data_IF_516889419636
#
_entry.id   IF_516889419636
#
_cell.length_a   1.000
_cell.length_b   1.000
_cell.length_c   1.000
_cell.angle_alpha   90.00
_cell.angle_beta   90.00
_cell.angle_gamma   90.00
#
_symmetry.space_group_name_H-M   'P 1'
#
loop_
_entity.id
_entity.type
_entity.pdbx_description
1 polymer ?
#
# COMPACT_ATOMS: atom_id res chain seq x y z
N UNK A 1 5.18 -16.55 9.32
CA UNK A 1 6.96 -16.04 9.74
C UNK A 1 6.48 -14.72 10.61
N UNK A 2 6.11 -13.63 9.98
CA UNK A 2 5.59 -12.08 11.12
C UNK A 2 4.53 -12.89 12.18
N UNK A 3 3.43 -13.40 11.13
CA UNK A 3 2.15 -13.48 12.58
C UNK A 3 2.07 -14.61 13.21
N UNK A 4 3.03 -15.65 12.74
CA UNK A 4 3.43 -17.00 13.56
C UNK A 4 4.52 -16.81 14.91
N UNK A 5 5.34 -15.20 14.94
CA UNK A 5 6.35 -15.30 15.72
C UNK A 5 5.60 -14.42 16.71
N UNK A 6 3.99 -13.72 16.44
CA UNK A 6 3.53 -12.13 17.14
C UNK A 6 1.97 -12.97 17.51
N UNK A 7 2.21 -14.08 18.02
CA UNK A 7 0.45 -14.22 18.31
C UNK A 7 -0.63 -13.99 17.54
N UNK A 8 -0.34 -14.26 16.02
CA UNK A 8 -1.28 -13.98 14.39
C UNK A 8 -1.43 -12.08 14.68
N UNK A 9 -0.98 -11.70 15.22
CA UNK A 9 -1.70 -9.96 15.54
C UNK A 9 -0.37 -9.81 14.04
N UNK A 10 -1.54 -8.66 13.55
CA UNK A 10 -1.31 -7.65 12.34
C UNK A 10 -0.40 -6.67 12.88
N UNK A 11 0.76 -6.25 11.86
CA UNK A 11 1.95 -5.30 12.62
C UNK A 11 0.83 -4.22 12.40
N UNK A 12 1.34 -2.75 12.66
CA UNK A 12 0.92 -1.47 12.94
C UNK A 12 0.97 -0.81 10.89
N UNK A 13 0.02 -1.02 10.84
CA UNK A 13 0.08 -1.05 9.03
C UNK A 13 0.88 0.79 8.70
N UNK A 14 1.18 1.42 9.75
CA UNK A 14 1.62 3.01 9.23
C UNK A 14 3.17 2.12 9.47
N UNK A 15 3.69 1.62 10.76
CA UNK A 15 4.70 1.61 11.11
C UNK A 15 5.24 0.28 10.18
N UNK A 16 4.90 -0.83 9.67
CA UNK A 16 4.96 -2.07 9.20
C UNK A 16 6.69 -1.61 8.25
N UNK A 17 6.72 -0.89 7.58
CA UNK A 17 8.03 -0.27 6.85
C UNK A 17 9.16 0.49 7.25
N UNK A 18 8.42 1.58 7.83
CA UNK A 18 9.49 2.34 8.39
C UNK A 18 8.94 2.97 9.79
N UNK A 19 9.56 2.79 10.96
CA UNK A 19 9.33 2.99 12.50
C UNK A 19 8.39 4.72 12.66
N UNK A 20 8.93 5.79 11.34
CA UNK A 20 8.32 6.72 12.13
C UNK A 20 7.37 6.94 10.99
N UNK A 21 6.66 6.38 10.21
CA UNK A 21 6.07 6.59 9.05
C UNK A 21 4.92 6.78 10.19
N UNK A 22 3.77 8.05 9.59
CA UNK A 22 2.23 8.35 10.11
C UNK A 22 2.94 9.34 11.46
N UNK A 23 3.89 9.70 11.74
CA UNK A 23 3.99 10.82 13.00
C UNK A 23 4.22 11.91 12.55
N UNK A 24 3.39 13.08 12.77
CA UNK A 24 3.67 13.97 12.68
C UNK A 24 4.79 14.50 12.62
N UNK A 25 5.79 14.96 11.75
CA UNK A 25 7.01 15.71 11.45
C UNK A 25 7.99 14.28 11.28
N UNK A 26 7.86 13.21 11.19
CA UNK A 26 9.06 12.10 10.82
C UNK A 26 9.89 11.98 9.77
N UNK A 27 9.02 11.85 8.76
CA UNK A 27 9.86 12.45 7.55
C UNK A 27 9.08 13.05 6.05
N UNK A 28 9.88 14.60 6.20
CA UNK A 28 9.79 15.50 5.20
C UNK A 28 10.21 15.54 4.30
N UNK A 29 9.98 15.22 2.75
CA UNK A 29 8.48 15.41 2.37
C UNK A 29 7.63 14.63 2.71
N UNK A 30 6.43 13.87 3.24
CA UNK A 30 5.36 13.54 3.38
C UNK A 30 5.08 12.73 1.95
N UNK A 31 4.90 11.97 1.33
CA UNK A 31 4.97 11.35 -0.22
C UNK A 31 6.02 10.94 -0.73
N UNK A 32 7.04 11.15 -0.71
CA UNK A 32 8.33 11.14 -1.32
C UNK A 32 9.38 9.83 -0.99
N UNK A 33 9.06 9.47 0.04
CA UNK A 33 9.97 8.69 1.08
C UNK A 33 10.16 7.21 0.06
N UNK A 34 8.57 6.60 -0.87
CA UNK A 34 9.13 6.12 -1.85
C UNK A 34 10.36 5.65 -2.77
N UNK A 35 10.93 6.93 -3.15
CA UNK A 35 11.71 7.04 -3.64
C UNK A 35 13.00 7.94 -3.40
N UNK A 36 13.02 8.00 -1.51
CA UNK A 36 14.28 8.42 -1.00
C UNK A 36 14.92 7.32 -0.61
N UNK A 37 16.34 7.18 -1.56
CA UNK A 37 17.49 6.19 -1.45
C UNK A 37 18.18 6.85 0.04
N UNK A 38 17.51 7.74 0.86
CA UNK A 38 18.61 7.92 1.80
C UNK A 38 17.61 7.62 3.03
N UNK A 39 16.30 7.62 3.18
CA UNK A 39 15.38 7.25 4.25
C UNK A 39 14.86 5.48 4.58
N UNK A 40 15.77 5.07 4.76
CA UNK A 40 16.07 3.49 4.95
C UNK A 40 14.48 2.80 5.79
N UNK A 41 14.51 1.70 5.59
CA UNK A 41 13.24 0.79 5.83
C UNK A 41 13.83 0.59 7.38
N UNK A 42 12.89 0.46 8.33
CA UNK A 42 13.66 0.28 9.69
C UNK A 42 12.46 -0.29 10.51
N UNK A 43 10.67 0.06 9.86
CA UNK A 43 9.84 -0.89 10.47
C UNK A 43 9.71 -1.94 10.88
N UNK A 44 8.40 -2.56 11.60
CA UNK A 44 8.23 -3.78 12.11
C UNK A 44 8.35 -5.10 11.60
N UNK A 45 8.35 -5.08 10.16
CA UNK A 45 8.59 -5.80 8.81
C UNK A 45 9.58 -6.31 8.33
N UNK A 46 10.38 -4.62 8.65
CA UNK A 46 11.83 -4.95 7.76
C UNK A 46 12.89 -5.89 8.21
N UNK A 47 13.17 -6.62 9.35
CA UNK A 47 13.32 -7.73 9.58
C UNK A 47 13.60 -8.81 8.81
N UNK A 48 12.36 -9.15 8.57
CA UNK A 48 12.09 -10.03 7.54
C UNK A 48 12.22 -9.98 5.70
N UNK A 49 12.27 -8.82 5.53
CA UNK A 49 12.24 -8.54 4.24
C UNK A 49 13.01 -7.92 3.81
N UNK A 50 14.05 -7.41 4.07
CA UNK A 50 15.42 -6.86 3.85
C UNK A 50 16.33 -7.82 3.28
N UNK A 51 16.36 -8.64 3.38
CA UNK A 51 16.64 -9.95 2.66
C UNK A 51 16.35 -10.38 1.36
N UNK A 52 15.20 -10.28 1.08
CA UNK A 52 14.70 -10.72 -0.22
C UNK A 52 14.40 -10.07 -1.19
N UNK A 53 14.53 -8.38 -1.71
CA UNK A 53 14.80 -7.62 -2.40
C UNK A 53 12.94 -7.77 -3.32
N UNK A 54 11.88 -7.92 -2.43
CA UNK A 54 10.51 -8.19 -2.47
C UNK A 54 9.91 -6.77 -2.77
N UNK A 55 10.51 -5.68 -1.93
CA UNK A 55 9.77 -4.75 -1.68
C UNK A 55 9.32 -3.98 -2.53
N UNK A 56 10.08 -3.79 -3.90
CA UNK A 56 9.81 -3.15 -5.33
C UNK A 56 9.22 -3.77 -6.27
N UNK A 57 8.12 -3.52 -7.14
CA UNK A 57 7.85 -3.83 -8.11
C UNK A 57 8.69 -3.54 -9.65
N UNK A 58 9.04 -4.50 -10.01
CA UNK A 58 9.83 -3.62 -11.66
C UNK A 58 8.96 -3.01 -12.38
N UNK A 59 7.89 -2.91 -12.68
CA UNK A 59 6.75 -2.77 -13.43
C UNK A 59 7.04 -1.08 -12.28
N UNK A 60 6.73 -0.64 -11.40
CA UNK A 60 6.41 0.42 -10.49
C UNK A 60 7.98 1.46 -10.79
N UNK A 61 9.20 0.14 -10.55
CA UNK A 61 10.71 0.88 -11.47
C UNK A 61 10.63 1.76 -12.63
N UNK A 62 10.41 0.55 -13.69
CA UNK A 62 10.20 1.21 -14.93
C UNK A 62 9.51 2.62 -14.80
N UNK A 63 8.09 2.73 -14.24
CA UNK A 63 7.22 3.63 -14.50
C UNK A 63 7.81 5.33 -13.96
N UNK A 64 8.07 4.85 -12.78
CA UNK A 64 8.87 6.10 -11.89
C UNK A 64 9.57 7.29 -12.48
N UNK A 65 10.51 6.33 -13.37
CA UNK A 65 10.88 7.53 -14.80
C UNK A 65 10.13 8.24 -15.27
N UNK A 66 8.81 8.32 -15.35
CA UNK A 66 7.96 8.57 -16.52
C UNK A 66 7.05 9.29 -15.79
N UNK A 67 6.43 8.73 -14.57
CA UNK A 67 5.51 9.38 -13.46
C UNK A 67 6.07 9.40 -12.63
N UNK A 68 6.29 11.05 -12.01
CA UNK A 68 7.09 11.31 -10.82
C UNK A 68 6.07 12.22 -9.86
N UNK A 69 4.51 12.09 -9.97
CA UNK A 69 3.65 12.44 -9.33
C UNK A 69 3.55 12.15 -7.90
N UNK A 70 4.06 13.33 -7.05
CA UNK A 70 3.93 13.08 -5.38
C UNK A 70 3.04 14.64 -5.39
N UNK A 71 2.79 13.93 -3.89
CA UNK A 71 1.95 15.01 -2.95
C UNK A 71 2.03 16.49 -3.03
N UNK A 72 3.60 16.74 -2.85
CA UNK A 72 4.41 17.99 -2.84
C UNK A 72 4.73 18.05 -4.15
N UNK A 73 4.22 19.99 -4.04
CA UNK A 73 4.76 20.85 -4.87
C UNK A 73 5.86 21.30 -5.42
N UNK A 74 6.98 21.33 -4.90
CA UNK A 74 8.41 21.01 -4.40
C UNK A 74 9.36 19.71 -3.96
N UNK A 75 8.95 18.73 -4.29
CA UNK A 75 10.38 17.53 -4.02
C UNK A 75 11.85 17.94 -4.76
N UNK A 76 12.63 18.01 -4.06
CA UNK A 76 14.01 18.28 -5.03
C UNK A 76 14.98 16.61 -4.93
N UNK A 77 13.78 15.94 -3.92
CA UNK A 77 15.00 14.06 -3.81
C UNK A 77 14.73 13.93 -5.57
N UNK A 78 15.68 13.13 -5.78
CA UNK A 78 16.18 11.99 -7.18
C UNK A 78 15.31 11.51 -6.58
N UNK A 79 14.96 10.83 -7.67
CA UNK A 79 13.74 9.58 -8.22
C UNK A 79 14.63 8.00 -7.99
N UNK A 80 14.53 7.87 -6.94
CA UNK A 80 15.33 6.25 -7.01
C UNK A 80 14.37 5.08 -5.91
N UNK A 81 13.18 4.72 -6.67
CA UNK A 81 12.18 4.09 -5.84
C UNK A 81 13.01 2.98 -4.98
N UNK A 82 12.74 3.28 -3.55
CA UNK A 82 12.45 1.69 -2.74
C UNK A 82 11.73 0.91 -2.60
N UNK A 83 10.57 1.58 -2.97
CA UNK A 83 9.61 0.20 -2.75
C UNK A 83 7.94 0.56 -3.10
N UNK A 84 7.26 -0.14 -3.50
CA UNK A 84 6.14 -0.07 -4.17
C UNK A 84 4.51 -0.58 -3.88
N UNK A 85 4.69 -1.19 -2.50
CA UNK A 85 3.56 -1.98 -1.96
C UNK A 85 3.39 -1.25 -0.41
N UNK A 86 1.95 -1.42 0.12
CA UNK A 86 1.53 -0.61 1.27
C UNK A 86 0.60 -1.92 1.64
N UNK A 87 -0.09 -1.36 3.17
CA UNK A 87 -0.34 -2.58 3.64
C UNK A 87 -1.68 -2.53 4.01
N UNK A 88 -3.01 -3.45 3.92
CA UNK A 88 -4.22 -3.30 3.87
C UNK A 88 -4.40 -2.49 5.27
N UNK A 89 -4.88 -0.89 5.20
CA UNK A 89 -4.81 -0.47 6.88
C UNK A 89 -6.18 -1.07 7.79
N UNK A 90 -6.69 -1.89 7.17
CA UNK A 90 -7.48 -2.04 8.27
C UNK A 90 -7.50 -3.65 8.44
N UNK A 91 -5.79 -3.84 8.67
CA UNK A 91 -5.42 -5.22 9.25
C UNK A 91 -4.66 -4.48 10.33
N UNK A 92 -4.65 -4.77 11.83
CA UNK A 92 -3.86 -4.23 12.67
C UNK A 92 -4.44 -3.03 13.30
N UNK A 93 -3.89 -2.27 14.15
CA UNK A 93 -4.17 -1.61 15.19
C UNK A 93 -3.32 0.22 14.57
N UNK A 94 -4.35 0.96 14.00
CA UNK A 94 -4.02 2.74 14.05
C UNK A 94 -3.25 3.25 14.90
N UNK A 95 -3.46 2.43 15.87
CA UNK A 95 -2.33 3.32 17.22
C UNK A 95 -3.03 4.41 17.54
N UNK A 96 -2.21 5.96 17.63
CA UNK A 96 -2.83 7.00 17.95
C UNK A 96 -3.89 7.65 16.81
N UNK A 97 -4.05 7.49 15.39
CA UNK A 97 -5.01 8.00 14.56
C UNK A 97 -5.95 7.27 14.46
N UNK A 98 -6.60 6.51 15.72
CA UNK A 98 -7.85 6.27 15.90
C UNK A 98 -8.56 4.61 16.17
N UNK A 99 -9.50 5.12 16.73
CA UNK A 99 -10.23 3.00 16.69
C UNK A 99 -11.07 3.30 15.15
N UNK A 100 -10.72 2.40 14.37
CA UNK A 100 -11.43 2.05 13.39
C UNK A 100 -11.68 0.95 13.56
N UNK A 101 -12.65 0.61 12.50
CA UNK A 101 -13.44 -0.95 12.84
C UNK A 101 -12.52 -2.04 12.38
N UNK A 102 -11.69 -1.81 11.92
CA UNK A 102 -10.40 -3.01 11.35
C UNK A 102 -10.33 -4.38 12.31
N UNK A 103 -9.64 -5.20 12.23
CA UNK A 103 -9.21 -6.20 13.16
C UNK A 103 -7.43 -6.54 13.43
N UNK A 104 -7.38 -6.57 14.43
CA UNK A 104 -6.24 -6.97 14.86
C UNK A 104 -5.26 -8.46 14.46
N UNK A 105 -6.24 -9.56 14.76
CA UNK A 105 -5.74 -10.24 14.59
C UNK A 105 -6.11 -11.71 13.01
N UNK A 106 -5.42 -12.50 12.70
CA UNK A 106 -5.78 -13.36 11.66
C UNK A 106 -7.38 -14.00 11.96
N UNK A 107 -7.12 -14.50 12.95
CA UNK A 107 -8.51 -15.35 13.08
C UNK A 107 -9.47 -14.67 13.16
N UNK A 108 -9.42 -12.86 13.07
CA UNK A 108 -11.12 -12.37 12.83
C UNK A 108 -10.66 -12.07 11.81
N UNK A 109 -10.23 -12.31 10.66
CA UNK A 109 -10.57 -12.20 9.10
C UNK A 109 -11.57 -13.34 9.14
N UNK A 110 -12.91 -13.04 8.59
CA UNK A 110 -13.72 -14.20 7.98
C UNK A 110 -13.82 -14.91 6.54
N UNK A 111 -12.92 -14.12 5.97
CA UNK A 111 -12.80 -15.02 3.97
C UNK A 111 -11.08 -14.88 4.31
N UNK A 112 -9.84 -15.30 4.87
CA UNK A 112 -8.77 -14.90 4.41
C UNK A 112 -8.18 -14.71 2.64
N UNK A 113 -8.94 -15.61 1.93
CA UNK A 113 -8.60 -15.61 0.76
C UNK A 113 -9.21 -14.65 -0.23
N UNK A 114 -10.17 -13.39 0.64
CA UNK A 114 -10.84 -12.47 0.16
C UNK A 114 -10.29 -11.10 0.59
N UNK A 115 -9.65 -11.25 1.31
CA UNK A 115 -8.70 -10.23 2.15
C UNK A 115 -7.55 -10.23 1.88
N UNK A 116 -7.27 -8.40 1.17
CA UNK A 116 -6.04 -8.45 1.14
C UNK A 116 -5.18 -7.99 2.21
N UNK A 117 -3.83 -8.24 2.02
CA UNK A 117 -2.77 -8.27 3.48
C UNK A 117 -2.30 -6.71 2.62
N UNK A 118 -1.70 -7.36 1.15
CA UNK A 118 -0.89 -6.33 1.15
C UNK A 118 -1.13 -5.79 -0.64
N UNK A 119 -1.18 -4.64 -0.91
CA UNK A 119 -0.92 -4.50 -2.48
C UNK A 119 -0.23 -2.88 -3.16
N UNK A 120 0.14 -2.89 -4.37
CA UNK A 120 0.53 -1.82 -5.19
C UNK A 120 -0.19 -1.09 -5.20
N UNK A 121 0.32 0.53 -4.87
CA UNK A 121 -0.18 1.91 -5.18
C UNK A 121 0.31 2.45 -6.28
N UNK A 122 -0.22 3.45 -7.27
CA UNK A 122 -0.07 4.32 -8.02
C UNK A 122 0.82 5.54 -7.66
N UNK A 123 1.40 5.86 -8.32
CA UNK A 123 1.81 6.86 -8.52
C UNK A 123 1.50 8.37 -8.76
N UNK A 124 0.15 8.31 -9.35
CA UNK A 124 -0.60 9.18 -9.77
C UNK A 124 -1.82 9.29 -9.51
N UNK A 125 -2.97 10.10 -9.28
CA UNK A 125 -4.47 10.05 -9.19
C UNK A 125 -4.90 9.45 -10.32
N UNK A 126 -6.19 9.01 -10.39
CA UNK A 126 -7.17 8.08 -11.22
C UNK A 126 -8.34 8.96 -10.96
N UNK A 127 -8.97 9.91 -11.74
CA UNK A 127 -10.08 10.89 -11.62
C UNK A 127 -11.01 10.02 -11.47
N UNK A 128 -11.62 10.15 -10.17
CA UNK A 128 -13.00 9.40 -9.61
C UNK A 128 -12.66 7.99 -8.86
N UNK A 129 -11.51 8.08 -8.56
CA UNK A 129 -10.89 6.72 -8.15
C UNK A 129 -9.81 6.85 -6.81
N UNK A 130 -9.16 7.76 -7.10
CA UNK A 130 -8.05 7.85 -5.95
C UNK A 130 -7.83 9.72 -6.17
N UNK A 131 -7.66 9.61 -5.05
CA UNK A 131 -6.99 11.59 -4.37
C UNK A 131 -5.64 11.34 -3.70
N UNK A 132 -5.26 10.39 -3.43
CA UNK A 132 -3.90 10.18 -2.90
C UNK A 132 -3.23 9.38 -3.86
N UNK A 133 -2.19 9.13 -3.60
CA UNK A 133 -0.97 8.77 -4.15
C UNK A 133 0.23 7.60 -3.30
N UNK A 134 0.73 6.42 -3.69
CA UNK A 134 1.54 6.04 -2.65
C UNK A 134 2.60 7.23 -1.96
N UNK A 135 2.15 7.12 -0.85
CA UNK A 135 3.08 7.97 0.00
C UNK A 135 3.09 7.51 1.69
N UNK A 136 2.66 6.74 2.35
CA UNK A 136 2.89 6.01 3.43
C UNK A 136 2.64 5.17 3.80
N UNK A 137 2.97 4.33 2.63
CA UNK A 137 2.60 2.73 2.91
C UNK A 137 1.19 2.34 3.88
N UNK A 138 -0.14 2.78 3.97
CA UNK A 138 -0.86 2.55 4.59
C UNK A 138 -2.46 3.15 3.49
N UNK A 139 -2.69 1.99 2.91
CA UNK A 139 -3.56 1.96 1.94
C UNK A 139 -4.95 1.41 2.45
N UNK A 140 -5.85 2.79 2.35
CA UNK A 140 -7.19 3.17 2.68
C UNK A 140 -8.20 3.12 1.78
N UNK A 141 -8.75 1.95 1.01
CA UNK A 141 -9.53 1.61 -0.02
C UNK A 141 -11.22 1.77 1.33
N UNK A 142 -11.83 2.59 0.50
CA UNK A 142 -13.30 2.80 1.18
C UNK A 142 -14.14 2.46 0.66
N UNK A 143 -15.78 2.59 1.48
CA UNK A 143 -16.78 2.33 -0.06
C UNK A 143 -17.83 3.90 -0.23
N UNK A 144 -16.68 4.84 0.84
CA UNK A 144 -17.74 6.28 1.07
C UNK A 144 -16.31 7.39 0.57
N UNK A 145 -14.85 7.00 0.01
CA UNK A 145 -14.03 7.83 0.13
C UNK A 145 -13.03 7.50 -1.01
N UNK A 146 -12.78 8.22 -2.30
CA UNK A 146 -11.93 8.15 -2.82
C UNK A 146 -10.39 8.10 -2.69
N UNK A 147 -9.91 7.57 -1.03
CA UNK A 147 -8.59 8.38 -0.52
C UNK A 147 -7.73 7.27 -1.64
N UNK A 148 -7.70 6.48 -1.33
CA UNK A 148 -6.81 5.28 -2.37
C UNK A 148 -7.37 4.11 -2.96
N UNK A 149 -6.63 3.78 -4.01
CA UNK A 149 -6.47 2.50 -4.54
C UNK A 149 -5.84 1.61 -4.67
N UNK A 150 -5.90 0.30 -5.26
CA UNK A 150 -5.31 -0.57 -5.81
C UNK A 150 -4.48 0.20 -6.98
N UNK A 151 -2.82 -0.32 -7.44
CA UNK A 151 -2.51 0.47 -8.96
C UNK A 151 -3.29 -0.47 -9.95
N UNK A 152 -2.67 0.19 -11.09
CA UNK A 152 -3.52 -0.21 -12.49
C UNK A 152 -2.05 -0.11 -13.42
N UNK A 153 -1.20 0.05 -12.78
CA UNK A 153 -0.02 -0.59 -14.28
C UNK A 153 0.56 -1.57 -14.72
N UNK A 154 -0.34 -3.06 -14.22
CA UNK A 154 -0.23 -3.98 -15.22
C UNK A 154 -0.75 -4.26 -16.17
N UNK A 155 -0.81 -5.06 -17.20
CA UNK A 155 -1.21 -5.24 -18.49
C UNK A 155 -2.48 -4.00 -18.34
N UNK A 156 -1.87 -2.59 -18.85
CA UNK A 156 -3.19 -2.03 -18.86
C UNK A 156 -3.83 -2.27 -20.45
N UNK A 157 -5.16 -2.10 -20.52
CA UNK A 157 -5.50 -2.66 -21.90
C UNK A 157 -5.51 -1.23 -22.70
N UNK A 158 -5.34 -1.70 -24.01
CA UNK A 158 -4.69 -0.55 -24.89
C UNK A 158 -3.68 0.54 -24.53
N UNK A 159 -2.57 0.17 -23.75
CA UNK A 159 -1.56 0.73 -22.56
C UNK A 159 -2.36 1.95 -21.94
N UNK A 160 -3.34 1.93 -21.85
CA UNK A 160 -4.03 2.82 -20.49
C UNK A 160 -4.21 2.10 -19.59
N UNK A 161 -3.09 3.46 -18.59
CA UNK A 161 -2.29 2.63 -16.90
C UNK A 161 -3.28 3.09 -16.19
N UNK A 162 -4.45 4.20 -16.57
CA UNK A 162 -5.67 3.52 -15.14
C UNK A 162 -6.77 2.70 -15.54
N UNK A 163 -6.42 1.26 -16.14
CA UNK A 163 -7.25 -0.01 -16.46
C UNK A 163 -6.89 -0.98 -16.20
N UNK A 164 -5.81 -1.41 -15.73
CA UNK A 164 -4.69 -2.45 -15.62
C UNK A 164 -4.93 -2.79 -14.35
N UNK A 165 -3.92 -3.46 -13.71
CA UNK A 165 -4.14 -4.49 -12.58
C UNK A 165 -2.93 -4.10 -11.85
N UNK A 166 -3.40 -4.47 -10.15
CA UNK A 166 -2.59 -4.63 -9.39
C UNK A 166 -1.87 -5.84 -9.09
N UNK A 167 -0.34 -6.71 -8.45
CA UNK A 167 -0.27 -7.45 -7.38
C UNK A 167 -1.04 -7.16 -6.51
N UNK A 168 -1.79 -8.22 -5.61
CA UNK A 168 -2.33 -7.97 -4.31
C UNK A 168 -2.26 -9.64 -4.05
N UNK A 169 -1.29 -9.34 -2.18
CA UNK A 169 -1.04 -10.72 -2.19
C UNK A 169 -2.58 -10.45 -0.45
N UNK A 170 -2.71 -11.92 -0.62
CA UNK A 170 -4.14 -12.24 0.39
C UNK A 170 -3.56 -12.26 1.93
N UNK A 171 -4.72 -12.60 2.61
CA UNK A 171 -4.62 -12.84 4.14
C UNK A 171 -3.43 -14.46 4.27
N UNK A 172 -4.32 -15.09 3.43
CA UNK A 172 -4.41 -16.62 3.31
C UNK A 172 -2.39 -17.32 2.83
N UNK A 173 -2.05 -15.90 2.10
CA UNK A 173 -0.45 -16.07 1.65
C UNK A 173 -0.68 -15.94 0.15
N UNK A 174 -2.01 -16.51 -0.42
CA UNK A 174 -1.89 -16.63 -2.12
C UNK A 174 -1.75 -14.70 -2.67
N UNK A 175 -1.31 -14.88 -4.03
CA UNK A 175 -1.09 -13.48 -4.64
C UNK A 175 -1.76 -13.73 -5.97
N UNK A 176 -2.39 -12.53 -5.98
CA UNK A 176 -3.55 -12.65 -7.27
C UNK A 176 -2.94 -11.30 -8.22
N UNK A 177 -3.15 -11.02 -9.39
CA UNK A 177 -3.71 -10.21 -10.50
C UNK A 177 -4.81 -9.38 -9.97
N UNK A 178 -5.11 -8.09 -9.13
CA UNK A 178 -6.76 -7.48 -9.25
C UNK A 178 -6.67 -7.02 -9.85
N UNK A 179 -7.83 -6.63 -11.07
CA UNK A 179 -8.04 -4.97 -11.95
C UNK A 179 -9.56 -4.90 -11.21
N UNK A 180 -8.98 -3.52 -10.37
CA UNK A 180 -10.58 -2.58 -9.82
C UNK A 180 -10.61 -1.19 -10.95
N UNK A 181 -11.42 -1.71 -11.56
CA UNK A 181 -11.77 -0.59 -12.65
C UNK A 181 -13.14 0.93 -11.53
N UNK A 182 -12.24 1.67 -12.64
CA UNK A 182 -13.04 3.52 -12.14
C UNK A 182 -14.31 3.02 -12.14
N UNK A 183 -15.01 2.29 -12.52
CA UNK A 183 -16.38 2.36 -12.61
C UNK A 183 -17.20 1.87 -11.03
N UNK A 184 -16.27 1.69 -10.05
CA UNK A 184 -16.54 0.49 -8.55
C UNK A 184 -15.57 0.52 -7.56
N UNK A 185 -15.59 1.72 -6.65
CA UNK A 185 -14.63 2.05 -5.62
C UNK A 185 -14.77 0.78 -4.80
N UNK A 186 -16.81 0.20 -4.71
CA UNK A 186 -16.84 -0.82 -3.64
C UNK A 186 -15.74 -1.88 -3.95
N UNK A 187 -15.56 -2.34 -5.46
CA UNK A 187 -15.27 -3.65 -5.46
C UNK A 187 -13.76 -4.07 -5.02
N UNK A 188 -12.80 -2.49 -4.84
CA UNK A 188 -11.69 -2.47 -4.15
C UNK A 188 -11.97 -2.40 -2.49
N UNK A 189 -12.96 -1.91 -2.26
CA UNK A 189 -13.50 -2.45 -0.51
C UNK A 189 -14.25 -3.81 -0.08
N UNK A 190 -14.15 -4.40 -1.37
CA UNK A 190 -14.67 -5.59 -1.01
C UNK A 190 -13.51 -6.68 -0.56
N UNK A 191 -12.72 -6.22 -1.25
CA UNK A 191 -10.94 -7.13 -0.83
C UNK A 191 -10.26 -6.53 -0.06
N UNK A 192 -10.73 -4.92 0.64
CA UNK A 192 -9.99 -4.34 1.81
C UNK A 192 -10.28 -4.67 3.27
N UNK A 193 -12.16 -4.68 3.41
CA UNK A 193 -12.91 -5.24 4.47
C UNK A 193 -12.62 -6.50 5.36
N UNK A 194 -12.27 -6.64 6.48
CA UNK A 194 -11.89 -7.82 6.81
C UNK A 194 -13.12 -8.79 7.32
N UNK A 195 -14.50 -8.53 6.87
CA UNK A 195 -15.65 -8.66 7.50
C UNK A 195 -16.25 -9.98 6.90
#
# INVERSE_FOLDING_TARGET
>A
MYLDDNDSHFPDPFTWLHADAGVSGAYQPWGCAWHDSSYLADGTLWPYLKAKDVHLCPTFKRLSKYNQYHSILKCSIPVDPQYSYSMNAWLGDWGEFGSQPGVLKESEVKHPARVFFFSEENMWTIPGLTRAVLNDNFLVISSSDSSDSFATYHNPPGGDLDKGSANVVFVDGHAELVCVVVENAEDGYKLAWPN
#
